data_IF_845260176867
#
_entry.id   IF_845260176867
#
_cell.length_a   1.000
_cell.length_b   1.000
_cell.length_c   1.000
_cell.angle_alpha   90.00
_cell.angle_beta   90.00
_cell.angle_gamma   90.00
#
_symmetry.space_group_name_H-M   'P 1'
#
loop_
_entity.id
_entity.type
_entity.pdbx_description
1 polymer ?
#
# COMPACT_ATOMS: atom_id res chain seq x y z
N UNK A 1 0.79 3.42 -7.34
CA UNK A 1 -0.25 2.42 -8.60
C UNK A 1 -0.11 0.84 -7.95
N UNK A 2 -0.84 -0.09 -7.95
CA UNK A 2 -0.80 -1.11 -7.64
C UNK A 2 -0.59 -1.80 -8.79
N UNK A 3 0.72 -2.10 -9.43
CA UNK A 3 0.52 -2.65 -10.34
C UNK A 3 0.45 -4.38 -10.64
N UNK A 4 -0.15 -4.83 -10.60
CA UNK A 4 -0.81 -6.43 -10.18
C UNK A 4 -0.79 -7.42 -11.67
N UNK A 5 -0.98 -6.13 -13.07
CA UNK A 5 -1.63 -6.98 -14.31
C UNK A 5 -2.65 -7.76 -14.19
N UNK A 6 -3.75 -7.41 -13.22
CA UNK A 6 -4.95 -8.52 -13.56
C UNK A 6 -6.07 -7.53 -13.40
N UNK A 7 -6.69 -8.00 -13.81
CA UNK A 7 -8.40 -7.17 -13.83
C UNK A 7 -9.55 -8.31 -13.30
N UNK A 8 -10.84 -7.62 -13.37
CA UNK A 8 -11.76 -8.49 -13.19
C UNK A 8 -12.14 -9.85 -14.50
N UNK A 9 -11.04 -9.42 -15.96
CA UNK A 9 -11.16 -10.12 -16.98
C UNK A 9 -10.44 -10.80 -17.21
N UNK A 10 -9.32 -10.71 -16.48
CA UNK A 10 -8.46 -11.24 -16.11
C UNK A 10 -6.76 -10.69 -16.90
N UNK A 11 -5.78 -10.86 -17.57
CA UNK A 11 -4.69 -10.17 -17.89
C UNK A 11 -4.97 -8.89 -18.42
N UNK A 12 -4.58 -7.68 -17.81
CA UNK A 12 -4.90 -6.57 -18.04
C UNK A 12 -4.55 -6.46 -19.53
N UNK A 13 -3.65 -7.39 -20.29
CA UNK A 13 -3.12 -7.49 -21.67
C UNK A 13 -4.37 -7.48 -22.86
N UNK A 14 -5.26 -7.77 -21.80
CA UNK A 14 -6.69 -7.69 -22.85
C UNK A 14 -7.04 -6.24 -23.34
N UNK A 15 -7.13 -5.83 -22.43
CA UNK A 15 -7.73 -4.08 -22.96
C UNK A 15 -6.75 -3.15 -22.19
N UNK A 16 -5.55 -2.99 -21.54
CA UNK A 16 -4.67 -2.19 -20.90
C UNK A 16 -3.00 -2.59 -21.00
N UNK A 17 -2.59 -2.10 -22.48
CA UNK A 17 -0.97 -2.17 -22.41
C UNK A 17 -0.19 -0.98 -22.64
N UNK A 18 -0.80 0.09 -22.26
CA UNK A 18 -0.25 1.32 -22.51
C UNK A 18 1.32 1.11 -21.59
N UNK A 19 2.36 1.79 -22.07
CA UNK A 19 3.13 2.38 -20.85
C UNK A 19 2.38 3.27 -20.03
N UNK A 20 2.13 3.25 -18.75
CA UNK A 20 1.79 4.21 -17.71
C UNK A 20 2.87 4.65 -17.15
N UNK A 21 3.46 4.26 -17.09
CA UNK A 21 4.84 4.82 -15.89
C UNK A 21 5.31 5.91 -17.34
N UNK A 22 5.40 5.70 -18.38
CA UNK A 22 5.77 6.41 -19.62
C UNK A 22 5.32 8.02 -19.91
N UNK A 23 4.03 7.30 -19.79
CA UNK A 23 2.50 8.07 -19.89
C UNK A 23 2.80 9.56 -18.79
N UNK A 24 3.04 9.18 -17.79
CA UNK A 24 3.18 9.57 -16.04
C UNK A 24 4.71 10.67 -16.61
N UNK A 25 5.75 9.91 -16.69
CA UNK A 25 6.88 10.49 -17.14
C UNK A 25 6.48 11.63 -17.98
N UNK A 26 5.74 11.39 -19.20
CA UNK A 26 5.75 12.17 -20.32
C UNK A 26 4.96 13.76 -19.80
N UNK A 27 3.93 13.46 -18.47
CA UNK A 27 3.05 14.58 -17.67
C UNK A 27 4.10 15.19 -16.50
N UNK A 28 5.62 15.19 -16.74
CA UNK A 28 6.51 15.60 -15.84
C UNK A 28 6.52 15.03 -14.11
N UNK A 29 5.94 13.68 -13.82
CA UNK A 29 5.54 13.39 -12.73
C UNK A 29 7.23 12.45 -12.26
N UNK A 30 7.58 12.86 -11.20
CA UNK A 30 8.71 11.96 -10.67
C UNK A 30 7.76 10.26 -10.28
N UNK A 31 8.80 9.59 -11.78
CA UNK A 31 7.92 8.04 -11.45
C UNK A 31 9.28 7.07 -11.16
N UNK A 32 8.72 6.37 -10.33
CA UNK A 32 9.59 4.86 -9.95
C UNK A 32 9.24 3.92 -10.02
N UNK A 33 9.65 2.50 -10.66
CA UNK A 33 9.26 1.64 -10.43
C UNK A 33 10.14 0.38 -9.35
N UNK A 34 8.86 -0.20 -8.19
CA UNK A 34 9.71 -0.82 -7.91
C UNK A 34 9.15 -2.49 -7.69
N UNK A 35 9.78 -3.46 -7.08
CA UNK A 35 9.45 -4.78 -6.37
C UNK A 35 8.41 -4.25 -5.31
N UNK A 36 7.00 -4.53 -4.99
CA UNK A 36 5.99 -3.84 -4.35
C UNK A 36 5.78 -4.80 -2.68
N UNK A 37 6.46 -6.54 -2.99
CA UNK A 37 6.43 -6.96 -2.32
C UNK A 37 7.80 -7.24 -1.19
N UNK A 38 8.46 -5.97 -1.42
CA UNK A 38 10.03 -5.84 -0.83
C UNK A 38 9.99 -4.27 -0.12
N UNK A 39 9.84 -4.53 1.37
CA UNK A 39 9.34 -3.49 2.49
C UNK A 39 10.73 -2.52 2.15
N UNK A 40 11.63 -2.87 1.91
CA UNK A 40 13.00 -1.46 1.52
C UNK A 40 12.65 -0.77 0.67
N UNK A 41 12.16 -1.91 -0.53
CA UNK A 41 12.28 -0.99 -1.58
C UNK A 41 11.08 0.21 -1.78
N UNK A 42 10.04 -0.19 -0.91
CA UNK A 42 8.66 0.80 -0.61
C UNK A 42 9.26 1.82 0.34
N UNK A 43 10.29 1.43 0.83
CA UNK A 43 10.58 2.70 2.16
C UNK A 43 11.17 3.57 1.35
N UNK A 44 12.01 3.27 0.54
CA UNK A 44 13.26 3.55 -0.29
C UNK A 44 12.52 4.83 -1.25
N UNK A 45 11.15 4.27 -2.47
CA UNK A 45 10.70 5.02 -2.95
C UNK A 45 9.57 5.94 -2.52
N UNK A 46 9.55 5.72 -1.21
CA UNK A 46 8.70 6.73 -0.19
C UNK A 46 9.40 7.99 0.65
N UNK A 47 10.77 7.51 0.43
CA UNK A 47 11.37 8.82 1.15
C UNK A 47 12.32 9.30 -0.25
N UNK A 48 12.38 8.74 -1.33
CA UNK A 48 12.72 9.55 -2.63
C UNK A 48 11.41 10.46 -3.27
N UNK A 49 10.31 9.95 -3.06
CA UNK A 49 9.20 10.82 -3.23
C UNK A 49 8.80 11.75 -2.53
N UNK A 50 9.01 11.48 -1.17
CA UNK A 50 8.80 12.59 0.07
C UNK A 50 9.93 14.37 -0.76
N UNK A 51 11.18 13.63 -0.61
CA UNK A 51 12.13 14.24 -1.37
C UNK A 51 11.92 15.20 -2.57
N UNK A 52 11.74 14.30 -3.48
CA UNK A 52 10.97 15.52 -4.74
C UNK A 52 10.20 16.58 -4.60
N UNK A 53 10.19 17.25 -4.17
CA UNK A 53 10.16 18.69 -4.19
C UNK A 53 8.94 19.48 -5.14
N UNK A 54 9.28 19.52 -6.22
CA UNK A 54 9.14 19.93 -8.00
C UNK A 54 8.10 19.12 -8.17
N UNK A 55 7.71 18.32 -8.55
CA UNK A 55 7.05 17.67 -9.01
C UNK A 55 5.97 16.24 -8.07
N UNK A 56 5.25 15.67 -8.68
CA UNK A 56 4.01 14.85 -8.22
C UNK A 56 4.44 13.55 -8.42
N UNK A 57 4.51 12.54 -7.69
CA UNK A 57 5.23 11.09 -8.01
C UNK A 57 4.14 10.08 -8.31
N UNK A 58 4.04 9.22 -9.04
CA UNK A 58 3.96 7.85 -8.96
C UNK A 58 4.79 7.34 -8.65
N UNK A 59 4.53 6.17 -7.56
CA UNK A 59 5.14 4.83 -7.31
C UNK A 59 4.23 3.35 -8.43
N UNK A 60 4.65 2.88 -9.14
CA UNK A 60 4.33 1.43 -10.02
C UNK A 60 4.76 0.85 -9.09
N UNK A 61 4.53 -0.15 -7.98
CA UNK A 61 4.66 -1.12 -7.21
C UNK A 61 4.09 -2.76 -7.87
N UNK A 62 5.14 -2.97 -8.36
CA UNK A 62 4.71 -4.40 -9.28
C UNK A 62 4.40 -5.41 -8.15
N UNK A 63 3.53 -6.00 -8.22
CA UNK A 63 2.55 -7.24 -7.03
C UNK A 63 2.04 -7.94 -7.87
N UNK A 64 1.62 -9.52 -7.29
CA UNK A 64 0.77 -10.43 -7.28
C UNK A 64 -0.75 -9.95 -6.31
N UNK A 65 -1.64 -9.80 -7.48
CA UNK A 65 -2.99 -10.21 -6.45
C UNK A 65 -2.88 -11.59 -5.93
N UNK A 66 -3.59 -11.40 -4.76
CA UNK A 66 -3.58 -12.68 -3.45
C UNK A 66 -2.29 -13.30 -3.55
N UNK A 67 -1.60 -12.64 -3.09
CA UNK A 67 -0.24 -13.12 -3.13
C UNK A 67 -0.31 -14.05 -2.32
N UNK A 68 0.49 -15.11 -2.00
CA UNK A 68 0.20 -16.30 -0.86
C UNK A 68 -0.62 -17.52 -1.54
N UNK A 69 -1.58 -17.06 -1.80
CA UNK A 69 -2.57 -18.25 -2.47
C UNK A 69 -2.43 -19.33 -3.83
N UNK A 70 -2.36 -20.44 -2.81
CA UNK A 70 -1.25 -21.31 -4.19
C UNK A 70 -2.01 -21.70 -5.04
N UNK A 71 -3.02 -21.47 -5.31
CA UNK A 71 -3.97 -21.85 -6.59
C UNK A 71 -4.78 -20.77 -7.31
N UNK A 72 -4.81 -19.53 -6.63
CA UNK A 72 -5.73 -18.24 -6.55
C UNK A 72 -4.66 -16.99 -7.33
N UNK A 73 -3.53 -17.23 -6.42
CA UNK A 73 -2.36 -16.36 -6.66
C UNK A 73 -1.97 -15.88 -8.12
N UNK A 74 -2.28 -14.13 -8.62
CA UNK A 74 -1.78 -13.82 -9.99
C UNK A 74 -2.79 -13.94 -10.45
N UNK A 75 -4.15 -14.26 -10.38
CA UNK A 75 -5.57 -14.68 -11.14
C UNK A 75 -6.37 -13.70 -11.03
N UNK A 76 -7.00 -13.51 -11.72
CA UNK A 76 -8.66 -12.30 -11.70
C UNK A 76 -9.43 -13.90 -10.46
N UNK A 77 -9.23 -14.60 -10.40
CA UNK A 77 -10.19 -15.67 -8.81
C UNK A 77 -9.97 -15.25 -8.00
N UNK A 78 -8.95 -15.05 -7.63
CA UNK A 78 -8.33 -13.68 -6.22
C UNK A 78 -8.80 -12.19 -5.91
N UNK A 79 -9.89 -11.44 -6.94
CA UNK A 79 -9.91 -10.40 -7.25
C UNK A 79 -11.25 -10.18 -6.02
N UNK A 80 -12.26 -10.45 -6.72
CA UNK A 80 -13.85 -10.40 -6.19
C UNK A 80 -14.32 -11.09 -5.49
N UNK A 81 -13.95 -12.72 -4.74
CA UNK A 81 -14.62 -13.44 -4.79
C UNK A 81 -13.88 -14.29 -2.97
N UNK A 82 -14.76 -14.51 -2.29
CA UNK A 82 -14.03 -15.35 -1.19
C UNK A 82 -13.02 -16.59 -2.00
N UNK A 83 -12.04 -16.99 -1.27
CA UNK A 83 -10.97 -17.77 -1.99
C UNK A 83 -11.88 -19.14 -1.00
N UNK A 84 -11.96 -19.53 -0.01
CA UNK A 84 -12.72 -20.91 -0.28
C UNK A 84 -11.95 -21.37 0.95
N UNK A 85 -12.64 -22.36 1.53
CA UNK A 85 -12.14 -22.97 2.85
C UNK A 85 -10.54 -23.45 3.12
N UNK A 86 -10.76 -24.13 1.61
CA UNK A 86 -9.30 -25.25 1.30
C UNK A 86 -8.25 -23.94 0.80
N UNK A 87 -8.44 -23.05 0.04
CA UNK A 87 -7.60 -22.10 -0.11
C UNK A 87 -6.82 -21.36 0.58
N UNK A 88 -7.87 -20.82 2.15
CA UNK A 88 -7.48 -20.06 2.89
C UNK A 88 -6.51 -21.03 3.89
N UNK A 89 -7.10 -22.18 4.22
CA UNK A 89 -5.89 -22.78 4.96
C UNK A 89 -4.79 -23.18 4.54
N UNK A 90 -4.66 -23.29 2.69
CA UNK A 90 -3.16 -23.84 2.07
C UNK A 90 -2.82 -22.39 2.30
N UNK A 91 -3.00 -20.98 2.24
CA UNK A 91 -2.49 -19.82 1.77
C UNK A 91 -1.95 -19.79 3.35
N UNK A 92 -2.90 -19.78 4.48
CA UNK A 92 -2.02 -19.49 6.18
C UNK A 92 -0.38 -20.41 5.79
N UNK A 93 -0.92 -22.20 5.76
CA UNK A 93 0.49 -22.53 5.62
C UNK A 93 1.19 -21.90 5.01
N UNK A 94 0.92 -21.50 3.53
CA UNK A 94 2.21 -21.11 2.76
C UNK A 94 2.95 -20.03 3.07
N UNK A 95 2.11 -18.67 4.59
CA UNK A 95 2.65 -17.58 4.99
C UNK A 95 3.15 -17.90 6.32
N UNK A 96 3.21 -19.53 6.81
CA UNK A 96 3.48 -19.42 7.92
C UNK A 96 2.62 -19.17 9.24
N UNK A 97 1.33 -18.78 9.13
CA UNK A 97 0.23 -18.11 9.46
C UNK A 97 -0.72 -19.46 10.35
N UNK A 98 -1.19 -19.34 11.56
CA UNK A 98 -2.19 -20.07 11.95
C UNK A 98 -3.32 -19.75 11.39
N UNK A 99 -3.65 -21.70 11.51
CA UNK A 99 -4.88 -21.48 10.93
C UNK A 99 -6.17 -21.66 11.67
N UNK A 100 -5.72 -21.20 13.11
CA UNK A 100 -7.21 -21.01 13.99
C UNK A 100 -6.56 -20.37 15.09
N UNK A 101 -7.14 -19.15 15.91
CA UNK A 101 -8.56 -19.31 15.56
C UNK A 101 -8.72 -18.06 14.28
N UNK A 102 -10.08 -17.82 13.61
CA UNK A 102 -10.20 -17.31 12.60
C UNK A 102 -10.39 -15.79 13.57
N UNK A 103 -9.60 -14.79 12.72
CA UNK A 103 -9.46 -13.60 13.12
C UNK A 103 -8.61 -13.42 14.66
N UNK A 104 -7.55 -14.04 14.02
CA UNK A 104 -6.93 -14.24 15.04
C UNK A 104 -5.34 -12.70 14.76
N UNK A 105 -4.81 -12.28 15.88
CA UNK A 105 -4.28 -10.95 15.70
C UNK A 105 -3.00 -11.46 16.90
N UNK A 106 -1.97 -11.52 16.38
CA UNK A 106 -0.81 -11.52 17.14
C UNK A 106 -0.47 -10.52 17.98
N UNK A 107 -0.13 -10.69 19.39
CA UNK A 107 -0.03 -9.49 20.49
C UNK A 107 0.82 -8.65 20.39
N UNK A 108 2.46 -9.14 19.54
CA UNK A 108 2.74 -8.19 18.85
C UNK A 108 2.64 -6.78 18.06
N UNK A 109 1.94 -7.31 16.62
CA UNK A 109 1.45 -6.64 15.91
C UNK A 109 0.24 -5.43 16.41
N UNK A 110 -0.37 -6.17 17.02
CA UNK A 110 -1.70 -5.49 17.97
C UNK A 110 -0.66 -4.46 18.73
N UNK A 111 0.73 -4.48 19.67
CA UNK A 111 0.96 -3.69 20.29
C UNK A 111 1.36 -2.52 19.17
N UNK A 112 2.23 -3.21 18.11
CA UNK A 112 3.11 -1.77 17.51
C UNK A 112 2.17 -0.84 16.70
N UNK A 113 0.92 -1.55 15.98
CA UNK A 113 0.07 -0.82 15.45
C UNK A 113 -0.80 0.15 16.68
N UNK A 114 -0.92 -0.01 17.87
CA UNK A 114 -1.29 0.90 18.98
C UNK A 114 -0.23 2.49 19.48
N UNK A 115 0.68 1.96 18.85
CA UNK A 115 1.56 3.16 19.16
C UNK A 115 1.28 4.22 18.54
N UNK A 116 0.62 3.62 17.42
CA UNK A 116 -0.01 5.12 16.15
C UNK A 116 -1.54 5.91 16.78
N UNK A 117 -1.77 5.67 17.81
CA UNK A 117 -2.41 6.42 19.11
C UNK A 117 -1.54 7.47 19.51
N UNK A 118 -0.85 7.07 20.67
CA UNK A 118 0.04 7.87 21.03
C UNK A 118 0.59 9.12 20.37
N UNK A 119 1.51 8.63 19.28
CA UNK A 119 1.87 9.30 18.16
C UNK A 119 1.35 10.30 17.33
N UNK A 120 -0.27 10.03 16.66
CA UNK A 120 -1.06 10.26 16.45
C UNK A 120 -1.74 11.85 17.40
N UNK A 121 -2.12 11.28 18.98
CA UNK A 121 -2.20 12.55 19.53
C UNK A 121 -1.33 13.46 19.67
N UNK A 122 0.02 12.85 20.01
CA UNK A 122 0.83 13.81 20.19
C UNK A 122 1.19 15.30 18.74
N UNK A 123 1.28 13.99 17.72
CA UNK A 123 1.58 14.56 16.29
C UNK A 123 0.48 16.23 16.27
N UNK A 124 -0.72 15.75 16.45
CA UNK A 124 -2.46 16.79 16.72
C UNK A 124 -2.46 17.45 17.36
N UNK A 125 -1.98 17.43 18.97
CA UNK A 125 -1.40 18.35 20.04
C UNK A 125 -0.31 19.29 19.20
N UNK A 126 1.30 18.91 18.31
CA UNK A 126 2.03 20.17 18.20
C UNK A 126 1.35 20.85 16.84
N UNK A 127 0.60 20.22 16.16
CA UNK A 127 -0.31 21.02 14.69
C UNK A 127 -1.37 22.16 15.94
N UNK A 128 -2.17 21.44 16.78
CA UNK A 128 -2.98 23.07 17.26
C UNK A 128 -2.04 24.17 18.04
N UNK A 129 -1.08 23.49 18.68
CA UNK A 129 -0.05 24.35 19.41
C UNK A 129 0.15 25.52 18.40
N UNK A 130 0.88 24.86 17.21
CA UNK A 130 0.89 25.95 16.07
C UNK A 130 -0.10 26.54 15.18
N UNK A 131 -1.23 26.06 15.12
CA UNK A 131 -2.42 26.55 14.78
C UNK A 131 -2.83 27.80 15.73
N UNK A 132 -2.78 27.68 17.03
CA UNK A 132 -2.89 28.98 17.99
C UNK A 132 -2.13 29.58 18.05
N UNK A 133 -0.69 29.33 17.75
CA UNK A 133 0.25 30.65 17.37
C UNK A 133 0.07 30.97 16.31
N UNK A 134 -0.22 30.39 15.17
CA UNK A 134 -0.81 31.01 13.67
C UNK A 134 -1.85 32.17 14.26
N UNK A 135 -3.16 31.75 14.41
CA UNK A 135 -4.32 32.63 15.05
C UNK A 135 -3.33 33.88 16.01
N UNK A 136 -3.04 33.65 16.71
CA UNK A 136 -2.29 35.18 17.29
C UNK A 136 -1.72 35.91 17.08
N UNK A 137 -0.71 34.78 15.68
CA UNK A 137 0.39 36.22 15.15
C UNK A 137 -0.64 36.72 13.75
N UNK A 138 -1.19 35.96 13.10
CA UNK A 138 -2.28 36.74 11.97
C UNK A 138 -3.80 36.43 12.56
N UNK A 139 -4.20 37.71 12.76
CA UNK A 139 -5.89 37.39 13.62
C UNK A 139 -6.68 37.88 12.96
N UNK A 140 -6.53 38.47 11.52
CA UNK A 140 -7.19 39.10 10.58
C UNK A 140 -6.94 38.32 9.25
N UNK A 141 -6.39 37.05 9.07
CA UNK A 141 -6.26 36.23 8.32
C UNK A 141 -7.16 34.99 8.62
#
# INVERSE_FOLDING_TARGET
>A
YDDNRITIDGSTDKSFSEDVCARFEAYGWHVQRIDGEDLEAVTGALKSARAEAGRPSLIAARTTIGHGAPTKGGTAGAHGSALGADEVAAAKKALGWPESPAFHIPGEALEQYRRARDEGARAQGEWNDRLAAYEAAYPVE
#
